data_IF_588778871343
#
_entry.id   IF_588778871343
#
_cell.length_a   1.000
_cell.length_b   1.000
_cell.length_c   1.000
_cell.angle_alpha   90.00
_cell.angle_beta   90.00
_cell.angle_gamma   90.00
#
_symmetry.space_group_name_H-M   'P 1'
#
loop_
_entity.id
_entity.type
_entity.pdbx_description
1 polymer ?
#
# COMPACT_ATOMS: atom_id res chain seq x y z
N UNK A 1 -50.00 -20.28 9.28
CA UNK A 1 -48.86 -20.55 10.01
C UNK A 1 -47.75 -19.92 9.47
N UNK A 2 -48.18 -18.59 9.43
CA UNK A 2 -47.06 -17.47 8.74
C UNK A 2 -45.72 -17.31 9.75
N UNK A 3 -44.53 -18.16 9.84
CA UNK A 3 -43.11 -17.93 10.21
C UNK A 3 -43.22 -16.56 10.25
N UNK A 4 -43.05 -15.82 11.59
CA UNK A 4 -42.60 -14.50 11.43
C UNK A 4 -40.93 -14.57 11.69
N UNK A 5 -40.09 -14.44 11.04
CA UNK A 5 -39.13 -13.89 10.05
C UNK A 5 -38.59 -12.87 11.74
N UNK A 6 -38.14 -13.19 12.27
CA UNK A 6 -37.93 -12.03 13.85
C UNK A 6 -36.76 -11.70 13.13
N UNK A 7 -37.01 -9.96 12.75
CA UNK A 7 -35.57 -8.70 12.21
C UNK A 7 -34.91 -9.08 13.35
N UNK A 8 -33.72 -9.75 12.89
CA UNK A 8 -32.23 -9.52 13.59
C UNK A 8 -32.20 -7.89 14.21
N UNK A 9 -32.30 -7.87 15.34
CA UNK A 9 -31.90 -5.79 16.16
C UNK A 9 -30.68 -5.56 14.97
N UNK A 10 -30.38 -4.08 14.42
CA UNK A 10 -29.60 -3.73 14.01
C UNK A 10 -28.85 -3.16 14.96
N UNK A 11 -28.07 -4.57 15.67
CA UNK A 11 -26.87 -4.24 16.62
C UNK A 11 -25.63 -3.39 16.05
N UNK A 12 -26.13 -1.85 16.07
CA UNK A 12 -24.76 -1.08 16.03
C UNK A 12 -23.82 -1.76 16.94
N UNK A 13 -22.53 -2.31 16.67
CA UNK A 13 -21.79 -3.15 17.55
C UNK A 13 -21.06 -1.65 16.99
N UNK A 14 -20.18 -0.86 18.75
CA UNK A 14 -19.76 0.63 18.42
C UNK A 14 -18.59 0.36 17.98
N UNK A 15 -17.93 1.57 17.16
CA UNK A 15 -16.70 1.27 16.46
C UNK A 15 -15.48 1.07 17.04
N UNK A 16 -15.51 1.60 18.62
CA UNK A 16 -14.38 0.78 19.17
C UNK A 16 -14.41 -0.76 19.29
N UNK A 17 -14.87 -1.29 19.59
CA UNK A 17 -15.03 -2.31 19.83
C UNK A 17 -14.79 -3.44 18.28
N UNK A 18 -15.70 -3.21 17.16
CA UNK A 18 -15.19 -3.20 15.90
C UNK A 18 -13.55 -3.20 15.73
N UNK A 19 -12.74 -2.16 16.28
CA UNK A 19 -11.41 -1.89 16.08
C UNK A 19 -10.73 -3.13 16.89
N UNK A 20 -10.63 -3.25 18.54
CA UNK A 20 -10.76 -4.15 19.12
C UNK A 20 -10.83 -5.48 18.41
N UNK A 21 -11.34 -5.88 18.02
CA UNK A 21 -12.12 -7.24 17.66
C UNK A 21 -11.16 -7.45 16.25
N UNK A 22 -11.09 -6.46 14.89
CA UNK A 22 -10.08 -6.36 14.08
C UNK A 22 -8.46 -6.43 14.68
N UNK A 23 -8.02 -5.81 15.41
CA UNK A 23 -7.06 -5.70 16.39
C UNK A 23 -5.94 -6.55 16.51
N UNK A 24 -7.29 -7.84 17.20
CA UNK A 24 -6.77 -8.61 17.79
C UNK A 24 -6.89 -9.87 16.46
N UNK A 25 -7.91 -10.00 16.06
CA UNK A 25 -8.15 -11.07 14.68
C UNK A 25 -6.96 -11.08 13.43
N UNK A 26 -6.77 -12.65 13.24
CA UNK A 26 -5.88 -12.78 12.22
C UNK A 26 -6.96 -12.50 10.72
N UNK A 27 -5.67 -12.24 9.70
CA UNK A 27 -5.80 -11.75 8.20
C UNK A 27 -7.34 -12.03 7.43
N UNK A 28 -7.70 -13.81 7.47
CA UNK A 28 -8.43 -13.71 7.29
C UNK A 28 -9.78 -13.54 7.86
N UNK A 29 -9.80 -13.14 9.48
CA UNK A 29 -11.17 -13.13 9.92
C UNK A 29 -11.24 -11.22 9.40
N UNK A 30 -9.93 -10.49 9.94
CA UNK A 30 -9.72 -8.93 9.13
C UNK A 30 -10.87 -8.98 7.38
N UNK A 31 -10.40 -9.79 7.11
CA UNK A 31 -11.10 -9.80 5.20
C UNK A 31 -12.48 -10.20 5.23
N UNK A 32 -12.95 -11.18 6.23
CA UNK A 32 -14.36 -11.54 6.67
C UNK A 32 -15.07 -10.10 7.05
N UNK A 33 -14.19 -9.33 7.88
CA UNK A 33 -15.02 -8.39 8.44
C UNK A 33 -15.23 -7.01 7.70
N UNK A 34 -13.87 -7.18 6.58
CA UNK A 34 -14.14 -6.08 5.63
C UNK A 34 -15.66 -5.98 4.68
N UNK A 35 -15.96 -7.42 4.41
CA UNK A 35 -17.38 -8.27 3.70
C UNK A 35 -18.62 -7.76 4.63
N UNK A 36 -18.52 -7.38 5.78
CA UNK A 36 -19.69 -7.38 6.39
C UNK A 36 -20.81 -6.25 5.92
N UNK A 37 -20.27 -4.83 6.21
CA UNK A 37 -20.73 -3.88 5.58
C UNK A 37 -19.91 -2.61 5.07
N UNK A 38 -20.32 -1.70 4.19
CA UNK A 38 -19.11 -0.69 4.00
C UNK A 38 -18.15 0.40 5.10
N UNK A 39 -19.05 0.17 6.02
CA UNK A 39 -18.56 1.52 7.40
C UNK A 39 -17.21 0.08 8.22
N UNK A 40 -17.54 -1.39 8.38
CA UNK A 40 -16.63 -2.13 8.60
C UNK A 40 -15.54 -2.26 8.11
N UNK A 41 -15.65 -2.56 6.38
CA UNK A 41 -15.00 -2.37 5.28
C UNK A 41 -13.65 -1.16 5.77
N UNK A 42 -14.55 -0.13 5.88
CA UNK A 42 -13.92 1.25 5.66
C UNK A 42 -12.47 1.46 7.36
N UNK A 43 -13.38 0.57 8.33
CA UNK A 43 -12.45 0.32 9.52
C UNK A 43 -11.16 -1.08 9.34
N UNK A 44 -11.44 -2.17 8.92
CA UNK A 44 -10.77 -3.15 8.39
C UNK A 44 -10.25 -2.77 7.41
N UNK A 45 -10.20 -2.18 6.50
CA UNK A 45 -8.72 -1.52 5.62
C UNK A 45 -7.76 -0.35 6.45
N UNK A 46 -7.81 -0.21 7.44
CA UNK A 46 -6.70 0.70 8.18
C UNK A 46 -6.04 -0.53 9.00
N UNK A 47 -6.60 -1.63 9.27
CA UNK A 47 -5.75 -3.08 10.03
C UNK A 47 -5.27 -3.86 9.28
N UNK A 48 -5.92 -3.56 7.97
CA UNK A 48 -5.44 -5.05 7.14
C UNK A 48 -4.20 -4.55 6.68
N UNK A 49 -4.49 -3.32 6.20
CA UNK A 49 -3.11 -2.35 5.42
C UNK A 49 -2.32 -1.97 6.47
N UNK A 50 -2.42 -1.77 7.55
CA UNK A 50 -1.66 -0.98 8.55
C UNK A 50 -1.38 0.32 8.39
N UNK A 51 -0.69 0.94 9.17
CA UNK A 51 0.39 2.20 9.57
C UNK A 51 1.62 1.88 8.31
N UNK A 52 1.97 0.50 8.50
CA UNK A 52 3.14 -0.32 7.79
C UNK A 52 2.84 -1.41 6.00
N UNK A 53 3.24 -0.93 5.47
CA UNK A 53 2.83 -1.66 4.16
C UNK A 53 4.17 -2.51 3.96
N UNK A 54 4.68 -3.85 3.62
CA UNK A 54 5.78 -4.33 3.27
C UNK A 54 5.33 -5.50 2.61
N UNK A 55 5.84 -5.01 1.29
CA UNK A 55 5.70 -5.37 0.31
C UNK A 55 7.12 -6.43 -0.83
N UNK A 56 7.50 -7.06 -1.77
CA UNK A 56 7.77 -7.12 -2.43
C UNK A 56 7.85 -6.18 -3.31
N UNK A 57 9.07 -6.37 -4.48
CA UNK A 57 9.15 -5.19 -5.61
C UNK A 57 8.05 -5.46 -6.52
N UNK A 58 8.00 -6.64 -6.70
CA UNK A 58 7.23 -7.19 -7.95
C UNK A 58 5.52 -7.25 -7.72
N UNK A 59 5.30 -6.89 -6.00
CA UNK A 59 3.84 -6.49 -5.25
C UNK A 59 3.61 -5.34 -5.78
N UNK A 60 5.21 -4.38 -5.52
CA UNK A 60 4.31 -2.91 -5.36
C UNK A 60 4.42 -2.60 -7.09
N UNK A 61 5.01 -3.38 -8.04
CA UNK A 61 4.63 -2.55 -9.44
C UNK A 61 3.07 -2.87 -9.89
N UNK A 62 2.84 -4.19 -9.12
CA UNK A 62 1.83 -4.47 -9.42
C UNK A 62 0.21 -3.73 -8.88
N UNK A 63 0.71 -3.34 -7.64
CA UNK A 63 -0.14 -2.53 -6.76
C UNK A 63 -0.42 -1.08 -7.82
N UNK A 64 1.14 -0.28 -7.87
CA UNK A 64 1.40 0.77 -8.78
C UNK A 64 0.23 1.08 -9.87
N UNK A 65 0.47 -0.05 -10.75
CA UNK A 65 -1.11 -0.84 -11.83
C UNK A 65 -1.98 -0.67 -11.67
N UNK A 66 -2.17 -1.64 -10.70
CA UNK A 66 -4.01 -1.23 -10.37
C UNK A 66 -4.31 0.08 -9.57
N UNK A 67 -3.45 0.45 -9.19
CA UNK A 67 -4.05 1.97 -8.65
C UNK A 67 -4.24 3.13 -9.87
N UNK A 68 -3.31 2.49 -10.95
CA UNK A 68 -3.10 3.45 -12.14
C UNK A 68 -4.95 3.26 -12.93
N UNK A 69 -5.01 1.92 -12.98
CA UNK A 69 -6.11 1.48 -13.48
C UNK A 69 -7.72 1.60 -12.50
N UNK A 70 -7.52 1.85 -11.15
CA UNK A 70 -8.77 1.22 -9.93
C UNK A 70 -8.54 2.50 -9.06
N UNK A 71 -8.48 4.01 -9.33
CA UNK A 71 -7.99 5.07 -8.74
C UNK A 71 -9.42 5.10 -7.72
N UNK A 72 -10.45 5.39 -7.50
CA UNK A 72 -10.82 5.74 -6.87
C UNK A 72 -10.97 3.89 -5.41
N UNK A 73 -11.07 2.61 -5.63
CA UNK A 73 -11.28 1.53 -5.04
C UNK A 73 -9.82 1.58 -4.16
N UNK A 74 -8.77 1.93 -4.20
CA UNK A 74 -7.80 2.07 -3.52
C UNK A 74 -7.08 3.27 -3.13
N UNK A 75 -7.14 4.27 -2.94
CA UNK A 75 -7.01 5.33 -2.45
C UNK A 75 -8.02 5.13 -1.00
N UNK A 76 -8.77 5.03 -0.69
CA UNK A 76 -9.45 4.62 0.69
C UNK A 76 -8.52 3.54 1.64
N UNK A 77 -8.01 2.63 0.29
CA UNK A 77 -7.28 1.73 1.36
C UNK A 77 -6.06 1.86 1.94
N UNK A 78 -5.39 2.97 0.81
CA UNK A 78 -4.03 3.13 1.20
C UNK A 78 -3.61 4.35 1.81
N UNK A 79 -4.28 5.38 2.37
CA UNK A 79 -4.59 6.20 2.66
C UNK A 79 -4.04 6.21 4.02
N UNK A 80 -4.06 5.45 4.69
CA UNK A 80 -3.74 4.85 6.10
C UNK A 80 -2.04 4.54 5.83
N UNK A 81 -1.63 4.17 5.18
CA UNK A 81 0.12 3.72 4.58
C UNK A 81 0.97 4.81 5.34
N UNK A 82 1.36 4.58 6.56
CA UNK A 82 2.59 5.67 6.62
C UNK A 82 3.98 5.47 6.38
N UNK A 83 3.72 4.03 7.03
CA UNK A 83 5.08 3.21 6.44
C UNK A 83 5.33 2.14 5.65
N UNK A 84 6.17 2.62 4.22
CA UNK A 84 5.86 1.79 3.12
C UNK A 84 7.80 0.72 2.72
N UNK A 85 7.54 -0.25 2.93
CA UNK A 85 9.00 -1.20 2.83
C UNK A 85 8.78 -2.21 1.72
N UNK A 86 9.75 -1.64 0.49
CA UNK A 86 9.74 -2.52 -0.46
C UNK A 86 10.67 -3.08 -0.88
N UNK A 87 10.98 -4.55 -0.88
CA UNK A 87 11.72 -5.31 -1.04
C UNK A 87 12.03 -5.72 -2.23
N UNK A 88 13.67 -5.49 -2.78
CA UNK A 88 14.07 -6.65 -3.95
C UNK A 88 15.09 -8.10 -3.76
N UNK A 89 14.78 -8.50 -3.37
CA UNK A 89 15.81 -9.74 -3.32
C UNK A 89 16.27 -10.41 -4.63
N UNK A 90 15.91 -10.53 -5.39
CA UNK A 90 16.06 -11.11 -6.89
C UNK A 90 16.74 -10.06 -7.98
N UNK A 91 16.54 -8.63 -7.72
CA UNK A 91 17.15 -7.65 -8.38
C UNK A 91 16.03 -7.56 -9.96
N UNK A 92 14.91 -8.75 -9.78
CA UNK A 92 14.51 -8.48 -11.18
C UNK A 92 13.21 -7.31 -11.61
N UNK A 93 13.05 -6.29 -9.83
CA UNK A 93 12.58 -4.94 -10.32
C UNK A 93 12.77 -4.28 -11.27
N UNK A 94 12.44 -3.88 -12.40
CA UNK A 94 12.49 -2.81 -12.94
C UNK A 94 11.89 -1.30 -12.88
N UNK A 95 12.37 -0.15 -11.46
CA UNK A 95 12.28 0.95 -10.79
C UNK A 95 11.70 1.61 -12.22
N UNK A 96 12.50 2.05 -13.21
CA UNK A 96 11.73 2.63 -14.08
C UNK A 96 10.41 2.21 -14.74
N UNK A 97 10.10 0.84 -15.09
CA UNK A 97 8.37 0.43 -15.33
C UNK A 97 7.37 1.23 -14.22
N UNK A 98 8.29 1.28 -12.33
CA UNK A 98 7.36 2.17 -11.43
C UNK A 98 7.19 3.07 -11.95
N UNK A 99 8.33 3.96 -12.48
CA UNK A 99 8.19 5.27 -12.48
C UNK A 99 6.95 5.79 -14.11
N UNK A 100 7.44 4.77 -14.63
CA UNK A 100 6.34 5.06 -15.72
C UNK A 100 4.81 5.30 -15.12
N UNK A 101 4.58 4.24 -14.17
CA UNK A 101 3.36 4.55 -13.53
C UNK A 101 2.80 5.83 -12.14
N UNK A 102 3.89 6.76 -12.62
CA UNK A 102 3.74 8.16 -11.89
C UNK A 102 2.85 8.83 -12.22
N UNK A 103 1.19 8.68 -11.64
CA UNK A 103 0.37 9.24 -12.15
C UNK A 103 0.03 10.48 -10.59
N UNK A 104 -0.77 11.49 -11.07
CA UNK A 104 -1.00 12.00 -9.78
C UNK A 104 -1.99 11.29 -9.01
N UNK A 105 -2.61 10.48 -9.26
CA UNK A 105 -3.33 9.60 -8.19
C UNK A 105 -2.88 8.71 -7.15
N UNK A 106 -1.56 7.89 -8.37
CA UNK A 106 -0.45 7.18 -7.36
C UNK A 106 -0.15 7.98 -6.13
N UNK A 107 0.39 9.38 -6.80
CA UNK A 107 1.30 10.37 -5.43
C UNK A 107 0.01 11.00 -4.57
N UNK A 108 -0.88 10.37 -4.93
CA UNK A 108 -2.26 11.16 -3.78
C UNK A 108 -2.40 9.83 -2.94
N UNK A 109 -2.76 8.37 -3.27
CA UNK A 109 -2.44 7.80 -2.59
C UNK A 109 -1.42 7.61 -1.50
N UNK A 110 -0.06 7.65 -1.85
CA UNK A 110 0.74 7.58 -1.07
C UNK A 110 1.30 9.18 -0.46
N UNK A 111 0.44 9.53 -0.36
CA UNK A 111 0.69 11.38 -0.10
C UNK A 111 0.56 11.77 1.44
N UNK A 112 0.48 10.78 2.35
CA UNK A 112 0.41 10.34 3.96
C UNK A 112 1.82 9.48 3.74
N UNK A 113 2.11 8.73 3.37
CA UNK A 113 3.20 8.22 3.90
C UNK A 113 5.14 9.39 3.75
N UNK A 114 5.18 9.15 5.52
CA UNK A 114 6.05 9.69 6.24
C UNK A 114 7.44 8.49 6.05
N UNK A 115 7.77 7.29 5.94
CA UNK A 115 8.74 6.03 6.29
C UNK A 115 9.09 5.65 4.78
N UNK A 116 9.69 5.63 4.03
CA UNK A 116 10.22 4.82 2.89
C UNK A 116 11.28 3.75 3.02
N UNK A 117 11.46 2.33 3.01
CA UNK A 117 12.49 1.75 3.30
C UNK A 117 12.58 0.84 1.37
N UNK A 118 13.53 1.21 1.61
CA UNK A 118 14.40 -0.02 -0.11
C UNK A 118 15.13 -0.95 0.50
N UNK A 119 14.68 -1.73 0.43
CA UNK A 119 15.78 -2.76 0.66
C UNK A 119 15.78 -3.89 -0.13
N UNK A 120 17.03 -4.21 -0.30
CA UNK A 120 17.31 -5.35 -1.58
C UNK A 120 18.36 -4.47 -2.70
N UNK A 121 18.48 -5.28 -4.49
CA UNK A 121 18.87 -4.50 -5.54
C UNK A 121 17.65 -4.04 -6.17
N UNK A 122 17.63 -2.83 -5.97
CA UNK A 122 16.88 -2.17 -6.77
C UNK A 122 17.86 -1.33 -7.55
N UNK A 123 17.70 -1.50 -8.94
CA UNK A 123 19.01 -0.76 -10.10
C UNK A 123 18.24 0.69 -10.55
N UNK A 124 18.42 1.41 -10.33
CA UNK A 124 17.84 2.49 -11.37
C UNK A 124 18.71 2.57 -12.21
N UNK A 125 18.50 3.27 -13.21
CA UNK A 125 18.90 4.10 -14.66
C UNK A 125 20.02 4.88 -14.08
N UNK A 126 20.06 6.09 -13.24
CA UNK A 126 20.04 7.08 -13.01
C UNK A 126 19.52 7.84 -11.62
N UNK A 127 20.61 8.70 -10.65
CA UNK A 127 20.20 9.47 -9.86
C UNK A 127 18.44 10.01 -10.23
N UNK A 128 18.63 10.61 -11.03
CA UNK A 128 17.38 11.18 -11.64
C UNK A 128 16.04 10.54 -11.56
N UNK A 129 16.41 9.28 -12.21
CA UNK A 129 15.35 7.92 -12.11
C UNK A 129 14.86 7.64 -10.10
N UNK A 130 16.05 7.81 -10.06
CA UNK A 130 15.58 7.86 -8.44
C UNK A 130 14.64 8.66 -7.56
N UNK A 131 15.35 10.11 -8.11
CA UNK A 131 14.44 11.52 -7.62
C UNK A 131 12.77 11.37 -8.10
N UNK A 132 13.06 10.41 -9.09
CA UNK A 132 11.24 10.65 -9.83
C UNK A 132 10.80 9.58 -9.49
N UNK A 133 10.97 8.66 -8.71
CA UNK A 133 10.60 7.29 -8.08
C UNK A 133 10.07 8.11 -6.25
N UNK A 134 11.16 9.03 -5.92
CA UNK A 134 10.61 9.88 -4.42
C UNK A 134 9.78 10.36 -4.85
N UNK A 135 9.67 11.07 -5.93
CA UNK A 135 8.36 12.02 -5.72
C UNK A 135 6.59 11.32 -5.70
N UNK A 136 6.36 9.87 -5.39
CA UNK A 136 5.98 9.19 -5.36
C UNK A 136 5.00 9.91 -3.55
N UNK A 137 6.11 10.03 -2.90
CA UNK A 137 5.71 10.42 -1.93
C UNK A 137 6.31 11.78 -1.27
N UNK A 138 5.25 12.66 -1.66
CA UNK A 138 5.42 14.05 -1.26
C UNK A 138 5.58 14.34 0.03
N UNK A 139 4.85 13.78 1.21
CA UNK A 139 5.35 13.88 2.33
C UNK A 139 6.26 13.49 3.28
N UNK A 140 7.08 12.68 2.85
CA UNK A 140 8.24 11.87 3.18
C UNK A 140 9.01 12.17 3.99
N UNK A 141 9.34 11.97 5.05
CA UNK A 141 9.85 11.97 6.16
C UNK A 141 11.13 11.92 6.31
N UNK A 142 11.29 10.37 6.30
CA UNK A 142 12.49 9.33 6.41
C UNK A 142 12.55 8.50 5.25
N UNK A 143 13.68 8.29 4.75
CA UNK A 143 14.22 7.16 3.84
C UNK A 143 15.22 6.30 4.27
N UNK A 144 14.89 5.11 4.12
CA UNK A 144 16.31 3.75 4.52
C UNK A 144 16.28 3.54 3.32
N UNK A 145 17.79 3.10 3.05
CA UNK A 145 17.91 2.78 1.72
C UNK A 145 19.08 1.59 2.15
N UNK A 146 18.96 0.52 1.39
CA UNK A 146 20.10 -1.20 1.43
C UNK A 146 20.29 -0.76 0.29
N UNK A 147 21.41 -1.56 -0.41
CA UNK A 147 21.73 -2.53 -1.66
C UNK A 147 21.03 -1.53 -3.08
N UNK A 148 20.76 -0.42 -2.84
CA UNK A 148 20.34 0.37 -3.58
C UNK A 148 21.92 0.60 -4.84
N UNK A 149 21.31 0.09 -5.76
CA UNK A 149 22.27 0.72 -7.10
C UNK A 149 22.15 1.75 -8.32
N UNK A 150 22.94 1.92 -9.14
CA UNK A 150 23.08 2.97 -9.79
C UNK A 150 23.36 2.48 -11.20
N UNK A 151 22.69 2.14 -12.34
CA UNK A 151 23.63 1.87 -13.48
C UNK A 151 24.51 2.54 -14.11
N UNK A 152 25.92 1.99 -13.87
CA UNK A 152 26.87 2.87 -14.38
C UNK A 152 26.95 2.48 -16.10
N UNK A 153 27.13 4.31 -16.10
CA UNK A 153 26.98 4.32 -17.50
C UNK A 153 28.38 4.08 -18.42
N UNK A 154 28.62 3.18 -18.72
CA UNK A 154 29.80 2.83 -19.74
C UNK A 154 30.52 3.67 -20.18
N UNK A 155 31.39 4.58 -20.58
CA UNK A 155 31.64 5.21 -21.35
C UNK A 155 32.71 4.15 -22.12
N UNK A 156 32.35 3.91 -23.46
CA UNK A 156 32.99 3.62 -24.19
C UNK A 156 33.88 4.91 -24.34
N UNK A 157 35.16 4.41 -24.21
CA UNK A 157 36.40 5.18 -24.47
C UNK A 157 37.01 5.22 -26.34
#
# INVERSE_FOLDING_TARGET
MTRHLNSIPNLTVPHDVVVIITDNSDLQTRIACSQVNKEWASLSRGTVFGPHLRVTANQFSKLLTSISNLPSLLNDMLQYTKNLTAIDNDGSSNPEDMIALCTSYVVRVFSKTLTLELNGRMIFTSFTSFTKFIFFFPALDSLSISHVRWKKKHHVH
#
